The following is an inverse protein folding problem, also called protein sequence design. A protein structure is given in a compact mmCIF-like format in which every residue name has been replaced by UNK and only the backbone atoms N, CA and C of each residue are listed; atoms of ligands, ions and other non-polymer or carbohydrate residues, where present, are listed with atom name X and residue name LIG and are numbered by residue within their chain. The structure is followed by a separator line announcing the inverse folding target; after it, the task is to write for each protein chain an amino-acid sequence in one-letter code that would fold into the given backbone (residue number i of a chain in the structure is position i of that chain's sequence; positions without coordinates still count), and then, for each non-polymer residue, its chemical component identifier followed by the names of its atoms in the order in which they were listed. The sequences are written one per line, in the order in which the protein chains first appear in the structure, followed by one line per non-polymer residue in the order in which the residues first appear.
data_IF_057943829512
#
_entry.id   IF_057943829512
#
_cell.length_a   1.000
_cell.length_b   1.000
_cell.length_c   1.000
_cell.angle_alpha   90.00
_cell.angle_beta   90.00
_cell.angle_gamma   90.00
#
_symmetry.space_group_name_H-M   'P 1'
#
loop_
_entity.id
_entity.type
_entity.pdbx_description
1 polymer ?
#
# COMPACT_ATOMS: atom_id res chain seq x y z
N UNK A 1 -4.59 1.31 -30.46
CA UNK A 1 -3.57 1.92 -29.72
C UNK A 1 -3.95 2.98 -29.24
N UNK A 2 -3.99 4.08 -28.21
CA UNK A 2 -3.45 4.88 -27.71
C UNK A 2 -2.43 6.07 -28.26
N UNK A 3 -2.34 7.22 -28.87
CA UNK A 3 -1.54 8.19 -29.48
C UNK A 3 -0.44 8.59 -28.37
N UNK A 4 -0.93 8.96 -27.62
CA UNK A 4 -0.16 9.62 -26.02
C UNK A 4 0.43 8.27 -25.36
N UNK A 5 -0.35 7.32 -24.59
CA UNK A 5 0.80 6.66 -24.03
C UNK A 5 1.47 5.94 -25.36
N UNK A 6 1.55 5.57 -26.61
CA UNK A 6 2.96 5.17 -27.30
C UNK A 6 3.59 6.31 -27.82
N UNK A 7 3.61 7.70 -27.74
CA UNK A 7 4.60 8.91 -27.39
C UNK A 7 5.30 8.38 -26.68
N UNK A 8 4.83 8.67 -25.19
CA UNK A 8 5.49 8.57 -23.60
C UNK A 8 6.10 7.31 -23.72
N UNK A 9 5.75 6.10 -24.05
CA UNK A 9 6.54 4.65 -24.07
C UNK A 9 7.73 4.80 -24.89
N UNK A 10 7.63 5.06 -26.38
CA UNK A 10 8.65 5.04 -27.34
C UNK A 10 9.87 6.06 -26.71
N UNK A 11 9.80 6.76 -25.68
CA UNK A 11 10.91 7.90 -25.72
C UNK A 11 11.74 6.99 -24.07
N UNK A 12 10.95 6.23 -23.76
CA UNK A 12 11.82 5.61 -22.50
C UNK A 12 12.23 4.40 -23.09
N UNK A 13 11.52 3.86 -23.99
CA UNK A 13 12.19 2.02 -24.80
C UNK A 13 13.46 2.71 -25.40
N UNK A 14 13.73 4.05 -26.22
CA UNK A 14 14.80 4.43 -26.34
C UNK A 14 15.25 3.94 -27.99
N UNK A 15 14.89 2.47 -28.03
CA UNK A 15 15.41 0.75 -29.03
C UNK A 15 14.75 0.34 -28.76
N UNK A 16 15.94 -1.58 -29.32
CA UNK A 16 15.77 -2.82 -29.08
C UNK A 16 16.49 -2.60 -27.47
N UNK A 17 16.69 -3.67 -26.78
CA UNK A 17 17.66 -3.97 -25.96
C UNK A 17 17.33 -5.58 -25.43
N UNK A 18 18.27 -6.37 -26.11
CA UNK A 18 17.97 -7.84 -26.13
C UNK A 18 18.50 -8.05 -24.74
N UNK A 19 19.69 -7.92 -24.16
CA UNK A 19 20.09 -8.45 -22.76
C UNK A 19 18.73 -8.22 -21.63
N UNK A 20 17.77 -6.70 -21.84
CA UNK A 20 17.27 -6.60 -20.35
C UNK A 20 15.90 -7.38 -21.03
N UNK A 21 15.69 -8.06 -22.58
CA UNK A 21 14.47 -9.06 -22.64
C UNK A 21 14.86 -10.37 -22.33
N UNK A 22 16.19 -10.42 -22.85
CA UNK A 22 16.48 -11.68 -22.10
C UNK A 22 16.73 -12.44 -20.50
N UNK A 23 17.03 -10.84 -20.05
CA UNK A 23 16.54 -11.33 -18.79
C UNK A 23 15.36 -11.13 -17.86
N UNK A 24 14.54 -10.55 -18.40
CA UNK A 24 12.68 -10.82 -17.98
C UNK A 24 12.09 -12.01 -18.39
N UNK A 25 12.60 -12.61 -19.33
CA UNK A 25 12.63 -13.92 -19.83
C UNK A 25 13.26 -14.97 -18.92
N UNK A 26 14.04 -15.08 -18.27
CA UNK A 26 14.86 -15.81 -17.97
C UNK A 26 14.44 -15.60 -16.22
N UNK A 27 13.96 -14.58 -15.93
CA UNK A 27 13.44 -14.27 -14.46
C UNK A 27 11.52 -14.99 -14.41
N UNK A 28 10.89 -15.04 -15.67
CA UNK A 28 9.85 -15.27 -15.76
C UNK A 28 9.51 -16.65 -16.57
N UNK A 29 10.24 -17.30 -16.92
CA UNK A 29 9.84 -18.97 -17.36
C UNK A 29 10.90 -19.71 -15.89
N UNK A 30 11.03 -19.38 -14.82
CA UNK A 30 11.06 -20.22 -13.80
C UNK A 30 10.11 -20.77 -13.21
N UNK A 31 9.81 -22.11 -12.52
CA UNK A 31 8.78 -23.03 -12.50
C UNK A 31 8.03 -22.25 -11.35
N UNK A 32 8.78 -21.65 -10.36
CA UNK A 32 7.93 -20.84 -9.43
C UNK A 32 7.80 -19.31 -9.64
N UNK A 33 7.30 -18.02 -8.92
CA UNK A 33 7.09 -16.98 -9.22
C UNK A 33 7.73 -16.19 -7.67
N UNK A 34 7.97 -17.66 -6.36
CA UNK A 34 8.42 -16.88 -5.70
C UNK A 34 9.29 -15.69 -5.79
N UNK A 35 9.32 -14.61 -5.23
CA UNK A 35 10.84 -13.60 -5.05
C UNK A 35 10.62 -13.35 -6.37
N UNK A 36 9.91 -13.16 -7.02
CA UNK A 36 10.00 -12.49 -8.62
C UNK A 36 10.00 -10.91 -8.93
N UNK A 37 9.69 -10.08 -7.40
CA UNK A 37 9.88 -8.91 -7.71
C UNK A 37 10.90 -8.98 -7.14
N UNK A 38 11.80 -9.27 -6.41
CA UNK A 38 13.58 -8.98 -5.79
C UNK A 38 14.25 -9.71 -7.64
N UNK A 39 13.55 -10.72 -7.95
CA UNK A 39 14.29 -10.96 -9.40
C UNK A 39 14.58 -9.67 -10.60
N UNK A 40 12.99 -8.99 -10.98
CA UNK A 40 12.90 -8.60 -11.90
C UNK A 40 13.47 -6.71 -11.20
N UNK A 41 13.19 -6.23 -10.19
CA UNK A 41 13.92 -5.50 -9.23
C UNK A 41 14.94 -5.65 -8.17
N UNK A 42 16.04 -5.66 -8.57
CA UNK A 42 16.47 -6.23 -7.32
C UNK A 42 17.06 -4.86 -6.27
N UNK A 43 16.89 -3.88 -6.84
CA UNK A 43 16.85 -2.83 -5.51
C UNK A 43 15.70 -2.51 -5.10
N UNK A 44 14.71 -3.01 -4.86
CA UNK A 44 13.52 -2.86 -4.42
C UNK A 44 13.50 -2.53 -2.55
N UNK A 45 13.00 -2.11 -1.28
CA UNK A 45 13.14 -1.72 -0.55
C UNK A 45 12.10 -2.16 0.27
N UNK A 46 10.90 -1.87 -0.74
CA UNK A 46 9.78 -2.17 0.41
C UNK A 46 8.63 -2.16 -0.91
N UNK A 47 7.05 -2.78 -0.21
CA UNK A 47 5.82 -2.63 -1.45
C UNK A 47 5.27 -1.54 -0.89
N UNK A 48 5.05 -0.73 -1.35
CA UNK A 48 3.90 0.19 -0.82
C UNK A 48 2.74 0.20 -1.70
N UNK A 49 1.95 -0.27 -0.08
CA UNK A 49 0.32 -0.92 -1.12
C UNK A 49 -0.80 -0.79 0.29
N UNK A 50 -1.69 -0.62 0.42
CA UNK A 50 -3.13 -0.65 1.81
C UNK A 50 -3.07 -2.26 1.50
N UNK A 51 -2.39 -2.73 2.59
CA UNK A 51 -2.93 -3.86 3.35
C UNK A 51 -3.51 -3.83 4.79
N UNK A 52 -4.09 -3.32 5.34
CA UNK A 52 -5.15 -2.91 6.34
C UNK A 52 -6.69 -3.43 5.57
N UNK A 53 -7.80 -3.68 6.65
CA UNK A 53 -8.62 -3.71 6.70
C UNK A 53 -8.84 -4.72 5.32
N UNK A 54 -10.00 -5.05 4.42
CA UNK A 54 -10.30 -6.01 3.28
C UNK A 54 -8.81 -6.70 2.58
N UNK A 55 -7.97 -5.57 2.79
CA UNK A 55 -6.86 -6.28 1.26
C UNK A 55 -5.43 -7.00 2.38
N UNK A 56 -5.75 -7.20 3.74
CA UNK A 56 -4.92 -8.05 5.00
C UNK A 56 -4.97 -9.36 4.22
N UNK A 57 -5.99 -10.02 3.50
CA UNK A 57 -6.29 -11.27 3.17
C UNK A 57 -5.16 -11.39 1.99
N UNK A 58 -4.53 -10.69 0.94
CA UNK A 58 -3.39 -10.87 -0.24
C UNK A 58 -2.02 -10.51 0.64
N UNK A 59 -1.67 -10.25 1.99
CA UNK A 59 -0.59 -10.39 2.41
C UNK A 59 0.62 -11.37 2.48
N UNK A 60 -0.73 -12.76 2.18
CA UNK A 60 0.82 -13.86 2.24
C UNK A 60 1.18 -14.26 0.70
N UNK A 61 -0.03 -13.58 -0.96
CA UNK A 61 0.28 -13.22 -2.04
C UNK A 61 1.28 -12.43 -1.81
N UNK A 62 1.38 -11.07 -1.37
CA UNK A 62 2.32 -10.34 -1.26
C UNK A 62 3.72 -11.03 -1.03
N UNK A 63 3.32 -11.65 0.12
CA UNK A 63 5.01 -12.13 0.54
C UNK A 63 5.57 -13.15 -0.45
N UNK A 64 4.91 -14.18 -0.88
CA UNK A 64 4.87 -15.23 -2.26
C UNK A 64 5.89 -14.40 -2.89
N UNK A 65 5.66 -13.62 -3.21
CA UNK A 65 5.93 -12.78 -4.75
C UNK A 65 7.35 -12.08 -4.63
N UNK A 66 7.32 -11.47 -3.57
CA UNK A 66 7.85 -10.39 -2.73
C UNK A 66 9.76 -11.03 -1.66
N UNK A 67 9.44 -12.50 -1.17
CA UNK A 67 10.12 -12.73 -0.51
C UNK A 67 10.34 -11.96 0.70
N UNK A 68 8.59 -11.81 1.03
CA UNK A 68 8.69 -11.51 2.07
C UNK A 68 9.19 -9.82 2.75
N UNK A 69 9.33 -8.84 1.47
CA UNK A 69 9.62 -7.30 1.39
C UNK A 69 8.85 -7.04 2.76
N UNK A 70 9.55 -5.48 3.06
CA UNK A 70 8.57 -4.64 4.09
C UNK A 70 7.08 -4.46 2.97
N UNK A 71 6.05 -4.54 3.55
CA UNK A 71 4.86 -4.00 3.34
C UNK A 71 4.27 -2.48 4.17
N UNK A 72 4.37 -1.64 3.16
CA UNK A 72 4.06 -0.13 3.87
C UNK A 72 2.88 0.25 3.41
N UNK A 73 1.74 0.35 3.99
CA UNK A 73 0.74 1.19 3.90
C UNK A 73 0.54 2.34 5.01
N UNK A 74 0.75 3.95 3.66
CA UNK A 74 1.07 4.84 4.10
C UNK A 74 -0.39 5.82 4.66
N UNK A 75 -0.62 5.98 4.00
CA UNK A 75 -2.56 6.82 4.21
C UNK A 75 -3.65 5.95 4.19
N UNK A 76 -4.58 6.69 4.90
CA UNK A 76 -6.31 6.44 5.08
C UNK A 76 -6.94 7.75 4.69
N UNK A 77 -7.61 7.12 3.78
CA UNK A 77 -8.28 8.30 2.54
C UNK A 77 -9.50 7.50 2.18
N UNK A 78 -10.76 8.60 2.20
CA UNK A 78 -11.80 8.62 1.18
C UNK A 78 -12.14 8.99 -0.35
N UNK A 79 -12.88 8.89 -0.40
CA UNK A 79 -13.93 10.31 -1.51
C UNK A 79 -14.00 11.17 -0.86
N UNK A 80 -14.38 11.94 0.37
CA UNK A 80 -14.83 12.55 0.94
C UNK A 80 -13.45 13.48 1.68
N UNK A 81 -12.19 12.58 2.29
CA UNK A 81 -11.36 13.45 3.04
C UNK A 81 -10.12 12.37 2.87
N UNK A 82 -9.11 13.14 3.37
CA UNK A 82 -7.57 12.55 3.76
C UNK A 82 -7.71 12.47 4.91
N UNK A 83 -7.88 11.29 5.88
CA UNK A 83 -7.81 11.12 7.34
C UNK A 83 -6.30 11.01 7.79
N UNK A 84 -5.40 10.76 7.38
CA UNK A 84 -3.93 10.21 8.50
C UNK A 84 -3.45 9.69 7.18
N UNK A 85 -2.02 9.75 7.93
CA UNK A 85 -0.78 8.48 7.35
C UNK A 85 -0.37 7.81 8.64
N UNK A 86 0.18 6.83 8.24
CA UNK A 86 0.83 6.05 9.43
C UNK A 86 2.11 6.35 9.28
N UNK A 87 2.38 6.66 10.85
CA UNK A 87 3.81 7.54 11.15
C UNK A 87 4.83 6.61 11.65
N UNK A 88 4.77 4.77 11.26
CA UNK A 88 5.48 4.35 11.49
C UNK A 88 5.60 3.13 10.10
N UNK A 89 5.60 3.43 9.44
CA UNK A 89 5.33 2.71 7.84
C UNK A 89 6.06 1.27 7.76
N UNK A 90 7.26 1.09 8.46
CA UNK A 90 7.79 -0.60 8.88
C UNK A 90 7.44 -1.18 10.13
N UNK A 91 6.21 -0.67 10.46
CA UNK A 91 5.87 -1.43 11.16
C UNK A 91 4.77 -3.26 10.85
N UNK A 92 4.33 -3.90 11.30
CA UNK A 92 4.08 -5.27 10.28
C UNK A 92 2.60 -4.81 10.21
N UNK A 93 2.00 -5.34 9.08
CA UNK A 93 1.06 -4.88 8.32
C UNK A 93 -0.27 -5.13 9.71
N UNK A 94 -0.30 -5.82 10.58
CA UNK A 94 -1.45 -6.22 11.55
C UNK A 94 -1.05 -5.04 12.76
N UNK A 95 -0.38 -3.99 12.75
CA UNK A 95 0.78 -3.46 13.91
C UNK A 95 0.11 -1.93 13.13
N UNK A 96 -0.86 -1.72 11.86
CA UNK A 96 -0.70 -0.13 11.27
C UNK A 96 -1.61 0.17 11.48
N UNK A 97 -1.48 1.96 12.49
CA UNK A 97 -1.62 2.58 12.70
C UNK A 97 -2.07 4.29 11.97
N UNK A 98 -3.24 4.77 12.11
CA UNK A 98 -3.26 6.21 10.81
C UNK A 98 -3.59 7.10 12.16
N UNK A 99 -2.42 8.00 12.26
CA UNK A 99 -2.68 9.08 12.67
C UNK A 99 -3.41 10.12 11.99
N UNK A 100 -4.86 10.29 12.78
CA UNK A 100 -5.83 11.69 11.92
C UNK A 100 -5.04 12.91 11.69
N UNK A 101 -5.13 13.45 10.48
CA UNK A 101 -4.05 15.20 10.20
C UNK A 101 -5.63 16.04 10.81
N UNK A 102 -5.44 16.69 12.11
CA UNK A 102 -6.61 17.30 12.28
C UNK A 102 -6.51 18.66 11.31
N UNK A 103 -5.39 18.87 10.28
CA UNK A 103 -6.24 20.42 9.68
C UNK A 103 -6.62 19.52 8.04
N UNK A 104 -7.06 18.68 8.06
CA UNK A 104 -7.64 17.91 7.03
C UNK A 104 -9.11 17.84 7.47
N UNK A 105 -10.04 17.68 8.33
CA UNK A 105 -11.38 17.61 8.39
C UNK A 105 -11.17 18.37 9.99
N UNK A 106 -13.06 18.52 10.36
CA UNK A 106 -13.38 18.05 11.48
C UNK A 106 -13.88 17.03 11.74
N UNK A 107 -13.46 16.19 12.14
CA UNK A 107 -13.33 14.52 12.49
C UNK A 107 -13.97 14.53 14.04
N UNK A 108 -14.99 14.02 14.56
CA UNK A 108 -15.96 13.56 15.51
C UNK A 108 -16.47 11.95 14.95
N UNK A 109 -16.06 11.27 16.81
CA UNK A 109 -16.31 9.55 16.58
C UNK A 109 -17.46 9.56 17.82
N UNK A 110 -18.42 8.28 16.74
CA UNK A 110 -19.47 8.18 17.89
C UNK A 110 -18.93 6.29 18.30
N UNK A 111 -18.93 6.40 19.80
CA UNK A 111 -18.45 5.15 20.49
C UNK A 111 -20.10 3.45 19.67
N UNK A 112 -19.38 2.55 19.07
CA UNK A 112 -19.65 1.85 18.53
C UNK A 112 -20.45 0.84 19.98
N UNK A 113 -20.49 0.53 21.26
CA UNK A 113 -21.38 0.12 22.05
C UNK A 113 -22.48 0.70 23.11
N UNK A 114 -22.07 2.11 22.61
CA UNK A 114 -23.37 3.29 23.21
C UNK A 114 -24.59 3.56 22.13
N UNK A 115 -25.31 2.01 21.66
CA UNK A 115 -26.26 2.81 20.91
C UNK A 115 -27.68 3.44 21.13
N UNK A 116 -27.31 3.83 22.73
CA UNK A 116 -27.78 4.55 23.08
C UNK A 116 -28.30 6.19 23.83
N UNK A 117 -26.83 6.37 23.71
CA UNK A 117 -26.01 7.60 24.20
C UNK A 117 -26.14 8.74 22.68
N UNK A 118 -26.57 9.82 22.52
CA UNK A 118 -25.95 10.58 21.82
C UNK A 118 -24.95 11.29 21.81
N UNK A 119 -23.78 10.19 22.61
CA UNK A 119 -22.00 10.61 22.56
C UNK A 119 -21.18 10.79 21.66
N UNK A 120 -20.94 11.93 21.15
CA UNK A 120 -20.29 12.79 20.09
C UNK A 120 -18.87 12.92 20.87
N UNK A 121 -17.70 12.30 20.38
CA UNK A 121 -15.87 12.72 20.62
C UNK A 121 -15.01 13.13 20.12
N UNK A 122 -14.74 14.70 19.95
CA UNK A 122 -13.86 15.72 19.49
C UNK A 122 -12.59 14.59 19.34
N UNK A 123 -11.74 14.75 18.12
CA UNK A 123 -10.37 13.88 17.91
C UNK A 123 -9.64 13.77 19.49
N UNK A 124 -9.52 14.70 19.85
CA UNK A 124 -8.47 15.15 21.17
C UNK A 124 -9.07 14.61 21.72
N UNK A 125 -10.75 13.52 22.15
CA UNK A 125 -11.14 13.35 23.28
C UNK A 125 -11.48 12.41 23.50
N UNK A 126 -11.04 11.15 22.02
CA UNK A 126 -11.12 9.82 22.00
C UNK A 126 -10.18 8.80 23.20
N UNK A 127 -10.63 7.44 23.75
CA UNK A 127 -9.89 6.86 24.45
C UNK A 127 -9.55 6.02 24.02
N UNK A 128 -7.98 5.00 24.69
CA UNK A 128 -7.24 4.44 23.91
C UNK A 128 -8.41 2.99 24.19
N UNK A 129 -8.15 1.78 23.19
CA UNK A 129 -9.11 1.19 23.42
C UNK A 129 -8.00 -0.09 24.56
N UNK A 130 -8.74 -1.03 25.09
CA UNK A 130 -8.28 -1.75 26.22
C UNK A 130 -7.29 -3.63 25.41
#
# INVERSE_FOLDING_TARGET
TDLGCRQSVSVILGGSNHELADMIEHACSQKSWEGILIRLWPNIKSIQSIVTGQMSQYIPTLEFYSNKLPLTSLSYSSSETFFGVNVNPLCKPQDVSYTFLPNMSYFEFQPVDSRINDEIFDLVNVKLGC
#
